data_IF_787946140631
#
_entry.id   IF_787946140631
#
_cell.length_a   1.000
_cell.length_b   1.000
_cell.length_c   1.000
_cell.angle_alpha   90.00
_cell.angle_beta   90.00
_cell.angle_gamma   90.00
#
_symmetry.space_group_name_H-M   'P 1'
#
loop_
_entity.id
_entity.type
_entity.pdbx_description
1 polymer ?
#
# COMPACT_ATOMS: atom_id res chain seq x y z
N UNK A 1 4.47 28.12 6.18
CA UNK A 1 3.64 28.00 7.12
C UNK A 1 4.21 26.82 7.91
N UNK A 2 4.11 27.53 9.49
CA UNK A 2 5.11 26.33 9.90
C UNK A 2 4.54 25.66 10.50
N UNK A 3 3.67 23.58 9.95
CA UNK A 3 3.15 22.72 10.00
C UNK A 3 3.44 22.79 11.89
N UNK A 4 2.32 23.02 12.47
CA UNK A 4 2.04 22.70 14.13
C UNK A 4 2.24 21.03 14.67
N UNK A 5 2.70 20.10 13.36
CA UNK A 5 2.33 18.74 13.72
C UNK A 5 3.52 17.91 12.80
N UNK A 6 3.87 16.92 12.66
CA UNK A 6 4.47 16.17 12.48
C UNK A 6 3.90 15.13 11.22
N UNK A 7 4.31 14.97 10.12
CA UNK A 7 3.00 14.84 9.33
C UNK A 7 3.58 13.59 8.21
N UNK A 8 2.87 12.13 8.52
CA UNK A 8 3.31 11.03 8.63
C UNK A 8 2.36 10.39 7.31
N UNK A 9 2.85 10.40 6.45
CA UNK A 9 1.61 9.95 4.74
C UNK A 9 1.85 8.34 5.09
N UNK A 10 0.91 7.84 4.49
CA UNK A 10 0.87 6.18 4.45
C UNK A 10 0.41 5.74 2.78
N UNK A 11 1.13 5.63 1.89
CA UNK A 11 0.54 4.89 0.43
C UNK A 11 -0.27 3.59 0.73
N UNK A 12 -1.01 3.31 0.71
CA UNK A 12 -2.32 2.31 0.84
C UNK A 12 -3.01 2.02 -0.48
N UNK A 13 -2.91 0.68 -0.77
CA UNK A 13 -4.06 0.21 -2.27
C UNK A 13 -4.54 -0.60 -1.69
N UNK A 14 -5.59 -0.47 -2.12
CA UNK A 14 -6.89 -1.47 -2.26
C UNK A 14 -6.20 -2.55 -3.23
N UNK A 15 -6.26 -3.99 -3.29
CA UNK A 15 -6.15 -5.07 -3.67
C UNK A 15 -6.76 -6.31 -3.95
N UNK A 16 -7.29 -7.17 -5.10
CA UNK A 16 -7.67 -8.31 -4.89
C UNK A 16 -7.68 -9.11 -3.93
N UNK A 17 -8.46 -9.55 -3.22
CA UNK A 17 -7.96 -11.06 -2.18
C UNK A 17 -7.72 -11.94 -3.19
N UNK A 18 -6.55 -12.33 -3.18
CA UNK A 18 -5.58 -13.35 -3.90
C UNK A 18 -6.22 -15.27 -3.36
N UNK A 19 -6.07 -14.97 -1.53
CA UNK A 19 -6.26 -15.82 -0.58
C UNK A 19 -7.95 -16.55 -1.05
N UNK A 20 -8.95 -15.67 -1.24
CA UNK A 20 -10.25 -16.39 -0.68
C UNK A 20 -11.08 -16.24 -1.79
N UNK A 21 -10.51 -17.31 -3.12
CA UNK A 21 -11.14 -17.65 -4.51
C UNK A 21 -12.12 -17.92 -3.69
N UNK A 22 -13.68 -17.49 -4.39
CA UNK A 22 -15.14 -18.10 -4.33
C UNK A 22 -15.12 -19.11 -5.69
N UNK A 23 -15.84 -19.48 -5.00
CA UNK A 23 -16.70 -20.19 -6.85
C UNK A 23 -16.96 -19.23 -7.62
N UNK A 24 -17.59 -18.39 -7.63
CA UNK A 24 -17.79 -16.97 -8.77
C UNK A 24 -16.79 -16.15 -9.09
N UNK A 25 -15.06 -16.71 -8.52
CA UNK A 25 -13.96 -15.96 -9.04
C UNK A 25 -13.30 -16.81 -10.47
N UNK A 26 -13.84 -17.81 -10.41
CA UNK A 26 -13.31 -18.68 -11.61
C UNK A 26 -14.80 -18.53 -12.89
N UNK A 27 -13.58 -18.47 -13.77
CA UNK A 27 -14.55 -18.55 -15.19
C UNK A 27 -14.70 -19.29 -15.61
N UNK A 28 -15.66 -19.69 -16.78
CA UNK A 28 -15.41 -20.96 -17.63
C UNK A 28 -14.68 -21.84 -18.27
N UNK A 29 -13.80 -21.08 -18.67
CA UNK A 29 -12.67 -21.38 -19.12
C UNK A 29 -11.10 -21.60 -18.37
N UNK A 30 -11.33 -21.67 -16.89
CA UNK A 30 -10.62 -21.89 -15.49
C UNK A 30 -9.83 -20.72 -15.34
N UNK A 31 -9.62 -19.27 -15.62
CA UNK A 31 -9.60 -18.00 -15.80
C UNK A 31 -9.87 -17.45 -14.59
N UNK A 32 -9.22 -16.84 -13.54
CA UNK A 32 -9.64 -16.05 -12.29
C UNK A 32 -10.26 -14.73 -13.02
N UNK A 33 -11.48 -14.33 -12.69
CA UNK A 33 -12.27 -13.22 -12.63
C UNK A 33 -11.76 -12.37 -11.36
N UNK A 34 -10.65 -11.59 -11.75
CA UNK A 34 -10.22 -10.38 -10.99
C UNK A 34 -11.23 -9.45 -10.59
N UNK A 35 -12.02 -8.88 -10.95
CA UNK A 35 -13.15 -8.16 -10.50
C UNK A 35 -14.47 -9.14 -9.74
N UNK A 36 -14.42 -10.13 -9.65
CA UNK A 36 -15.51 -10.45 -8.70
C UNK A 36 -14.47 -11.12 -7.37
N UNK A 37 -12.88 -10.95 -7.19
CA UNK A 37 -13.16 -10.85 -5.92
C UNK A 37 -13.09 -9.93 -4.93
N UNK A 38 -13.18 -10.41 -4.05
CA UNK A 38 -13.44 -9.07 -2.34
C UNK A 38 -11.98 -8.64 -2.62
N UNK A 39 -12.29 -6.87 -2.23
CA UNK A 39 -10.74 -6.39 -2.59
C UNK A 39 -10.53 -5.90 -1.19
N UNK A 40 -9.59 -6.53 -0.98
CA UNK A 40 -8.94 -6.14 0.67
C UNK A 40 -8.09 -4.97 0.34
N UNK A 41 -7.34 -4.80 1.91
CA UNK A 41 -6.11 -3.92 2.43
C UNK A 41 -4.89 -4.27 1.95
N UNK A 42 -4.35 -3.44 0.65
CA UNK A 42 -3.02 -4.45 0.72
C UNK A 42 -2.23 -4.74 2.26
N UNK A 43 -1.79 -6.17 2.21
CA UNK A 43 -1.27 -6.94 3.50
C UNK A 43 -0.05 -5.92 3.30
N UNK A 44 1.24 -6.03 3.34
CA UNK A 44 2.06 -4.86 3.62
C UNK A 44 2.19 -3.29 3.68
N UNK A 45 0.82 -2.88 3.05
CA UNK A 45 0.40 -1.45 3.57
C UNK A 45 0.10 -1.54 4.81
N UNK A 46 -0.79 -2.31 5.01
CA UNK A 46 -1.35 -2.34 6.39
C UNK A 46 -0.10 -2.50 7.65
N UNK A 47 0.77 -2.99 7.48
CA UNK A 47 1.93 -3.09 8.27
C UNK A 47 2.55 -1.71 8.32
N UNK A 48 2.74 -1.21 7.17
CA UNK A 48 2.72 0.70 6.72
C UNK A 48 2.47 1.28 7.48
N UNK A 49 0.79 0.95 7.83
CA UNK A 49 -0.03 1.86 8.74
C UNK A 49 0.31 1.76 9.82
N UNK A 50 0.43 0.25 10.43
CA UNK A 50 1.16 0.34 12.01
C UNK A 50 2.53 0.67 12.08
N UNK A 51 3.24 0.34 11.56
CA UNK A 51 4.22 1.45 11.53
C UNK A 51 4.24 2.96 11.79
N UNK A 52 3.54 3.44 11.07
CA UNK A 52 3.40 4.54 11.35
C UNK A 52 2.72 5.36 12.06
N UNK A 53 1.49 4.65 12.91
CA UNK A 53 1.51 4.34 14.31
C UNK A 53 1.75 4.49 15.34
N UNK A 54 2.71 3.53 15.17
CA UNK A 54 3.92 3.16 16.07
C UNK A 54 4.58 4.42 16.39
N UNK A 55 5.28 5.17 15.20
CA UNK A 55 5.81 6.71 14.71
C UNK A 55 5.02 7.97 15.64
N UNK A 56 3.58 7.55 15.39
CA UNK A 56 2.77 8.95 16.19
C UNK A 56 2.62 8.67 17.76
N UNK A 57 2.82 7.31 17.51
CA UNK A 57 2.54 7.09 19.30
C UNK A 57 4.13 7.29 20.33
N UNK A 58 5.23 7.29 19.66
CA UNK A 58 6.47 7.41 19.70
C UNK A 58 6.53 8.76 20.23
N UNK A 59 6.05 9.93 19.09
CA UNK A 59 5.97 11.29 19.34
C UNK A 59 4.95 11.70 20.07
N UNK A 60 4.03 10.99 20.85
CA UNK A 60 3.05 11.62 21.85
C UNK A 60 3.24 12.54 22.75
N UNK A 61 4.43 12.17 23.24
CA UNK A 61 4.96 13.43 24.33
C UNK A 61 6.26 14.02 23.82
N UNK A 62 6.18 14.04 22.37
CA UNK A 62 7.32 15.29 22.02
C UNK A 62 6.82 16.45 21.09
N UNK A 63 6.22 16.15 20.08
CA UNK A 63 4.94 17.08 19.19
C UNK A 63 4.09 16.13 19.00
N UNK A 64 2.86 17.18 18.57
CA UNK A 64 1.55 16.71 17.70
C UNK A 64 2.04 15.93 16.40
N UNK A 65 1.35 14.96 16.52
CA UNK A 65 1.78 13.85 14.89
C UNK A 65 0.32 13.70 14.30
N UNK A 66 0.02 13.64 13.10
CA UNK A 66 -0.66 13.54 11.80
C UNK A 66 -0.48 12.30 10.83
N UNK A 67 -1.08 11.22 10.97
CA UNK A 67 -1.19 10.31 9.95
C UNK A 67 -2.05 10.18 8.98
N UNK A 68 -1.86 10.36 8.02
CA UNK A 68 -2.62 10.45 6.66
C UNK A 68 -2.15 9.84 5.16
N UNK A 69 -3.56 8.89 5.16
CA UNK A 69 -3.61 8.37 4.03
C UNK A 69 -3.32 8.66 2.72
N UNK A 70 -2.84 8.05 1.97
CA UNK A 70 -3.07 8.32 0.43
C UNK A 70 -3.19 6.98 -0.54
N UNK A 71 -4.20 7.12 -1.02
CA UNK A 71 -4.59 5.71 -2.28
C UNK A 71 -5.10 6.34 -3.17
N UNK A 72 -4.44 5.72 -4.21
CA UNK A 72 -5.05 5.62 -5.69
C UNK A 72 -5.78 4.63 -6.44
N UNK A 73 -6.86 5.02 -6.96
CA UNK A 73 -8.03 4.10 -6.98
C UNK A 73 -9.22 4.82 -7.55
N UNK A 74 -10.30 3.90 -7.78
CA UNK A 74 -11.82 4.26 -8.07
C UNK A 74 -12.40 4.36 -6.56
N UNK A 75 -13.39 4.95 -6.99
CA UNK A 75 -13.98 5.18 -5.45
C UNK A 75 -14.08 4.28 -4.53
N UNK A 76 -14.46 3.16 -4.93
CA UNK A 76 -14.49 2.38 -3.43
C UNK A 76 -12.82 1.86 -2.86
N UNK A 77 -11.98 2.77 -3.10
CA UNK A 77 -10.63 2.69 -2.44
C UNK A 77 -11.03 3.26 -0.85
N UNK A 78 -12.08 4.44 -0.91
CA UNK A 78 -11.98 5.19 0.11
C UNK A 78 -12.45 3.84 1.46
N UNK A 79 -12.43 2.81 1.09
CA UNK A 79 -12.74 1.68 1.99
C UNK A 79 -11.64 1.50 2.59
N UNK A 80 -10.46 1.90 1.74
CA UNK A 80 -9.08 1.77 2.59
C UNK A 80 -8.56 2.68 3.53
N UNK A 81 -9.36 3.97 3.22
CA UNK A 81 -9.18 5.33 4.50
C UNK A 81 -9.94 4.72 5.63
N UNK A 82 -11.22 4.39 5.34
CA UNK A 82 -12.38 3.93 6.53
C UNK A 82 -11.15 3.01 7.13
N UNK A 83 -10.58 2.24 7.09
CA UNK A 83 -10.23 1.35 7.31
C UNK A 83 -9.08 1.25 8.44
N UNK A 84 -8.11 2.20 7.67
CA UNK A 84 -6.94 3.26 8.36
C UNK A 84 -7.64 4.28 9.58
N UNK A 85 -8.22 4.73 9.35
CA UNK A 85 -9.54 5.47 10.14
C UNK A 85 -9.84 5.10 11.93
N UNK A 86 -10.21 3.49 11.35
CA UNK A 86 -10.56 2.91 12.39
C UNK A 86 -9.56 2.26 13.36
N UNK A 87 -8.87 2.44 12.83
CA UNK A 87 -7.20 1.89 13.27
C UNK A 87 -6.14 2.60 14.06
N UNK A 88 -6.31 4.25 13.18
CA UNK A 88 -6.06 5.20 14.40
C UNK A 88 -5.33 6.64 13.21
N UNK A 89 -5.58 6.20 12.04
CA UNK A 89 -5.11 7.68 11.35
C UNK A 89 -6.06 8.51 11.31
N UNK A 90 -5.57 10.00 10.87
CA UNK A 90 -6.21 11.07 11.40
C UNK A 90 -7.22 11.44 10.02
N UNK A 91 -6.39 11.13 8.77
CA UNK A 91 -7.89 11.34 7.38
C UNK A 91 -6.59 10.86 6.64
N UNK A 92 -7.77 10.83 5.42
CA UNK A 92 -7.19 10.30 3.95
C UNK A 92 -7.62 11.39 2.84
N UNK A 93 -6.92 10.36 1.63
CA UNK A 93 -7.35 11.09 0.77
C UNK A 93 -7.12 10.21 -0.45
N UNK A 94 -8.37 9.89 -1.27
CA UNK A 94 -8.68 8.99 -2.76
C UNK A 94 -8.07 10.22 -3.70
N UNK A 95 -6.84 9.67 -4.47
CA UNK A 95 -6.70 9.99 -5.42
C UNK A 95 -6.98 9.30 -7.10
N UNK A 96 -7.99 9.78 -7.65
CA UNK A 96 -9.54 9.15 -8.26
C UNK A 96 -8.92 9.96 -9.65
N UNK A 97 -9.07 9.48 -10.82
CA UNK A 97 -9.72 9.81 -12.28
C UNK A 97 -9.23 8.81 -13.28
N UNK A 98 -10.10 9.02 -14.27
CA UNK A 98 -9.67 7.94 -14.98
C UNK A 98 -8.39 7.92 -16.13
N UNK A 99 -7.59 9.16 -16.08
CA UNK A 99 -6.25 9.56 -16.55
C UNK A 99 -5.34 9.07 -15.71
N UNK A 100 -5.51 8.21 -14.96
CA UNK A 100 -5.06 7.48 -13.93
C UNK A 100 -5.10 6.31 -14.42
N UNK A 101 -6.17 5.97 -15.27
CA UNK A 101 -6.12 3.86 -15.24
C UNK A 101 -5.04 3.45 -16.43
N UNK A 102 -4.49 2.52 -16.26
CA UNK A 102 -4.04 1.67 -16.77
C UNK A 102 -2.31 2.01 -16.79
N UNK A 103 -1.53 2.93 -15.37
CA UNK A 103 -0.96 3.31 -15.02
C UNK A 103 0.03 2.16 -14.42
N UNK A 104 0.96 2.23 -14.93
CA UNK A 104 2.65 1.03 -14.92
C UNK A 104 3.01 1.75 -13.31
N UNK A 105 4.16 1.07 -12.94
CA UNK A 105 4.65 1.78 -11.81
C UNK A 105 5.55 3.42 -11.55
N UNK A 106 5.51 3.65 -12.74
CA UNK A 106 6.79 4.85 -13.26
C UNK A 106 5.35 5.95 -13.42
N UNK A 107 4.20 5.54 -13.71
CA UNK A 107 3.23 6.94 -13.66
C UNK A 107 2.19 6.62 -12.71
N UNK A 108 2.08 5.47 -11.83
CA UNK A 108 1.32 5.57 -10.17
C UNK A 108 2.37 6.49 -9.26
N UNK A 109 3.79 5.76 -9.13
CA UNK A 109 4.56 6.77 -8.46
C UNK A 109 4.28 8.49 -8.74
N UNK A 110 4.75 8.66 -10.29
CA UNK A 110 4.86 9.78 -10.24
C UNK A 110 3.22 10.88 -9.97
N UNK A 111 2.38 10.35 -10.38
CA UNK A 111 0.66 11.12 -9.51
C UNK A 111 0.84 10.64 -7.74
N UNK A 112 1.45 10.11 -7.43
CA UNK A 112 1.40 9.42 -6.05
C UNK A 112 2.33 10.71 -5.43
N UNK A 113 3.54 10.81 -5.66
CA UNK A 113 4.49 11.34 -5.58
C UNK A 113 3.86 13.93 -5.64
N UNK A 114 2.70 13.53 -6.85
CA UNK A 114 2.62 15.24 -6.55
C UNK A 114 0.83 15.04 -5.75
N UNK A 115 0.50 13.89 -5.30
CA UNK A 115 -0.54 13.92 -4.45
C UNK A 115 -0.13 13.94 -2.78
N UNK A 116 1.47 13.79 -3.46
CA UNK A 116 2.42 14.19 -1.74
C UNK A 116 2.79 15.22 -1.41
N UNK A 117 3.23 15.82 -2.72
CA UNK A 117 3.86 17.27 -3.00
C UNK A 117 2.42 18.40 -2.07
N UNK A 118 1.20 17.92 -2.75
CA UNK A 118 0.20 18.52 -2.82
C UNK A 118 -0.42 18.79 -1.16
N UNK A 119 0.42 17.81 -0.11
CA UNK A 119 -0.03 18.12 1.02
C UNK A 119 1.05 19.18 1.89
N UNK A 120 1.74 19.65 1.06
CA UNK A 120 2.94 20.55 1.34
C UNK A 120 4.35 19.85 2.38
N UNK A 121 4.42 20.34 3.60
CA UNK A 121 5.79 19.63 4.38
C UNK A 121 5.59 18.33 4.19
N UNK A 122 5.84 17.54 4.52
CA UNK A 122 5.95 15.42 4.82
C UNK A 122 7.28 15.63 5.63
N UNK A 123 7.04 14.63 6.29
CA UNK A 123 8.12 14.28 7.47
C UNK A 123 8.63 13.11 7.09
N UNK A 124 7.59 12.03 6.87
CA UNK A 124 8.19 10.71 6.78
C UNK A 124 6.62 10.24 5.58
N UNK A 125 6.97 9.36 4.85
CA UNK A 125 6.39 8.09 3.95
C UNK A 125 6.49 7.01 4.25
N UNK A 126 5.49 6.48 4.19
CA UNK A 126 5.42 4.95 4.75
C UNK A 126 4.79 4.48 3.27
N UNK A 127 5.15 3.05 2.72
CA UNK A 127 4.07 2.41 1.94
C UNK A 127 4.86 1.19 2.25
N UNK A 128 3.91 -0.18 2.39
CA UNK A 128 4.11 -1.77 1.90
C UNK A 128 5.40 -2.01 1.27
N UNK A 129 6.37 -2.96 0.99
CA UNK A 129 7.68 -3.24 0.14
C UNK A 129 7.16 -3.51 -1.14
N UNK A 130 5.61 -3.69 -1.44
CA UNK A 130 4.59 -4.48 -2.53
C UNK A 130 3.02 -4.26 -2.24
N UNK A 131 2.85 -4.46 -3.71
CA UNK A 131 1.30 -4.88 -3.47
C UNK A 131 0.95 -6.21 -4.12
N UNK A 132 0.22 -7.32 -3.51
CA UNK A 132 0.26 -8.74 -3.86
C UNK A 132 -0.21 -8.70 -5.02
N UNK A 133 -1.31 -7.69 -5.82
CA UNK A 133 -1.54 -8.21 -7.21
C UNK A 133 -0.56 -7.91 -8.41
N UNK A 134 0.48 -7.14 -8.46
CA UNK A 134 1.97 -6.47 -9.09
C UNK A 134 3.29 -7.29 -8.95
N UNK A 135 3.41 -7.43 -7.15
CA UNK A 135 4.62 -7.96 -6.80
C UNK A 135 6.24 -7.07 -7.33
N UNK A 136 5.85 -5.97 -7.90
CA UNK A 136 6.94 -5.02 -8.00
C UNK A 136 7.97 -4.77 -8.02
N UNK A 137 7.91 -4.18 -6.33
CA UNK A 137 8.31 -3.60 -5.05
C UNK A 137 8.99 -2.24 -5.52
N UNK A 138 8.49 -1.21 -6.61
CA UNK A 138 8.89 -0.43 -7.56
C UNK A 138 8.48 0.87 -6.79
N UNK A 139 6.78 0.85 -6.56
CA UNK A 139 6.11 2.23 -6.49
C UNK A 139 6.88 2.81 -5.00
N UNK A 140 7.34 2.53 -3.85
CA UNK A 140 7.94 3.41 -3.07
C UNK A 140 8.81 3.96 -3.02
N UNK A 141 10.14 3.42 -3.58
CA UNK A 141 11.65 3.82 -4.14
C UNK A 141 11.43 5.28 -4.93
N UNK A 142 10.62 5.00 -6.04
CA UNK A 142 10.09 5.55 -7.11
C UNK A 142 9.28 7.03 -6.85
N UNK A 143 8.83 6.71 -5.84
CA UNK A 143 8.08 8.12 -4.99
C UNK A 143 9.42 9.06 -4.52
N UNK A 144 10.03 7.72 -3.50
CA UNK A 144 10.96 8.85 -3.22
C UNK A 144 12.03 9.69 -4.01
N UNK A 145 12.55 9.11 -4.96
CA UNK A 145 13.31 9.30 -5.93
C UNK A 145 12.90 10.53 -6.69
N UNK A 146 11.30 11.04 -6.73
CA UNK A 146 10.44 11.69 -7.42
C UNK A 146 10.34 12.95 -6.46
N UNK A 147 10.49 12.87 -5.12
CA UNK A 147 10.07 13.16 -3.47
C UNK A 147 11.77 14.16 -3.71
N UNK A 148 13.05 13.65 -3.93
CA UNK A 148 14.02 14.02 -4.20
C UNK A 148 14.77 13.71 -2.41
N UNK A 149 13.88 12.67 -1.71
CA UNK A 149 13.94 12.19 -0.38
C UNK A 149 14.90 11.22 -0.15
N UNK A 150 15.42 10.99 0.74
CA UNK A 150 16.37 9.12 1.45
C UNK A 150 15.34 8.24 1.37
N UNK A 151 15.43 6.83 1.17
CA UNK A 151 14.51 6.64 1.55
C UNK A 151 15.15 4.78 2.30
N UNK A 152 14.68 4.60 3.29
CA UNK A 152 14.95 3.28 4.23
C UNK A 152 14.04 1.85 3.43
N UNK A 153 14.50 0.68 3.05
CA UNK A 153 13.36 -0.49 2.66
C UNK A 153 13.35 -1.61 3.14
N UNK A 154 12.61 -2.23 3.19
CA UNK A 154 12.21 -3.75 4.11
C UNK A 154 12.59 -3.27 5.47
N UNK A 155 11.85 -2.17 5.89
CA UNK A 155 11.42 -1.89 7.71
C UNK A 155 10.83 -3.27 8.12
N UNK A 156 11.79 -3.86 9.26
CA UNK A 156 10.93 -4.65 9.95
C UNK A 156 10.17 -4.13 11.42
N UNK A 157 10.76 -2.99 12.23
CA UNK A 157 11.13 -2.72 13.27
C UNK A 157 11.63 -1.03 13.07
N UNK A 158 10.30 -0.30 13.85
CA UNK A 158 11.05 0.96 14.77
C UNK A 158 11.60 0.86 16.20
N UNK A 159 12.80 0.78 15.90
CA UNK A 159 13.82 1.26 17.15
C UNK A 159 13.52 1.84 17.55
N UNK A 160 13.29 3.27 17.31
CA UNK A 160 13.38 4.65 17.81
C UNK A 160 13.14 5.74 17.25
N UNK A 161 12.57 7.01 17.46
CA UNK A 161 11.96 7.94 17.46
C UNK A 161 12.61 9.37 17.60
N UNK A 162 12.70 10.25 17.01
CA UNK A 162 12.66 12.08 18.01
C UNK A 162 12.17 12.40 16.65
N UNK A 163 12.40 13.98 17.10
CA UNK A 163 11.62 14.99 16.08
C UNK A 163 12.54 15.23 14.84
N UNK A 164 13.90 14.59 14.33
CA UNK A 164 14.76 14.86 13.84
C UNK A 164 15.49 13.51 13.04
N UNK A 165 15.06 12.78 13.45
CA UNK A 165 15.80 11.56 13.10
C UNK A 165 14.67 9.51 13.25
N UNK A 166 14.64 8.99 12.59
CA UNK A 166 14.18 7.29 12.67
C UNK A 166 15.28 6.30 12.86
N UNK A 167 15.16 5.77 13.70
CA UNK A 167 15.91 4.39 13.80
C UNK A 167 15.21 3.24 13.61
N UNK A 168 15.39 1.66 12.26
CA UNK A 168 14.48 1.18 12.00
C UNK A 168 15.97 -0.34 11.76
N UNK A 169 15.13 -1.01 12.24
CA UNK A 169 15.47 -2.37 11.84
C UNK A 169 15.17 -2.96 10.36
N UNK A 170 15.92 -3.29 9.61
CA UNK A 170 15.33 -3.30 7.65
C UNK A 170 16.37 -4.72 8.01
N UNK A 171 15.43 -5.65 7.15
CA UNK A 171 16.13 -6.82 6.00
C UNK A 171 16.41 -6.43 5.09
N UNK A 172 17.82 -7.30 5.02
CA UNK A 172 18.40 -7.67 3.66
C UNK A 172 18.60 -9.22 3.26
N UNK A 173 18.74 -10.04 2.29
CA UNK A 173 19.40 -11.34 1.54
C UNK A 173 19.28 -11.76 2.90
N UNK A 174 20.89 -11.87 3.23
CA UNK A 174 21.50 -12.15 4.12
C UNK A 174 22.22 -11.47 5.78
N UNK A 175 20.62 -10.90 6.06
CA UNK A 175 20.66 -10.75 7.49
C UNK A 175 19.43 -9.43 8.05
N UNK A 176 19.91 -9.00 9.23
CA UNK A 176 19.16 -7.34 9.30
C UNK A 176 20.49 -6.46 9.65
N UNK A 177 19.81 -5.15 9.46
CA UNK A 177 20.86 -4.20 9.83
C UNK A 177 20.00 -3.36 10.71
N UNK A 178 20.65 -2.38 11.45
CA UNK A 178 19.72 -0.87 11.98
C UNK A 178 20.19 0.27 11.79
N UNK A 179 19.65 1.03 10.77
CA UNK A 179 19.96 1.93 9.60
C UNK A 179 19.32 3.35 10.73
N UNK A 180 19.94 4.40 10.24
CA UNK A 180 19.24 5.81 10.71
C UNK A 180 18.83 6.70 9.69
N UNK A 181 18.15 7.45 9.84
CA UNK A 181 17.92 8.15 9.07
C UNK A 181 16.90 9.88 9.39
N UNK A 182 17.66 10.56 8.74
CA UNK A 182 17.05 12.12 9.20
C UNK A 182 15.74 12.43 8.04
N UNK A 183 15.04 13.15 8.82
CA UNK A 183 13.56 13.90 7.56
C UNK A 183 13.98 14.54 6.66
N UNK A 184 13.20 14.78 5.89
CA UNK A 184 11.79 13.77 5.52
C UNK A 184 13.04 12.28 4.88
N UNK A 185 11.89 11.33 4.99
CA UNK A 185 12.38 9.90 4.40
C UNK A 185 11.39 9.09 3.96
N UNK A 186 11.92 8.67 2.84
CA UNK A 186 10.59 7.43 2.28
C UNK A 186 10.70 6.16 3.41
N UNK A 187 9.97 4.88 3.77
CA UNK A 187 10.34 3.67 4.23
C UNK A 187 9.25 2.69 3.65
N UNK A 188 9.99 2.04 3.27
CA UNK A 188 8.98 0.64 2.34
C UNK A 188 9.28 -0.24 4.14
N UNK A 189 7.82 -1.01 4.16
CA UNK A 189 7.62 -1.73 4.89
C UNK A 189 7.82 -3.14 4.34
N UNK A 190 8.14 -4.28 5.21
CA UNK A 190 8.37 -5.30 5.31
C UNK A 190 7.16 -6.48 5.24
N UNK A 191 6.67 -7.35 4.93
CA UNK A 191 6.14 -8.11 5.38
C UNK A 191 5.88 -9.15 6.69
N UNK A 192 7.29 -8.97 7.32
CA UNK A 192 7.79 -9.85 8.57
C UNK A 192 7.48 -8.45 9.59
N UNK A 193 6.89 -7.12 9.61
CA UNK A 193 7.45 -6.44 10.51
C UNK A 193 5.76 -7.20 11.19
N UNK A 194 5.67 -5.98 12.16
CA UNK A 194 4.26 -5.93 13.09
C UNK A 194 3.10 -6.28 12.76
N UNK A 195 1.91 -6.96 12.99
CA UNK A 195 0.68 -6.76 11.96
C UNK A 195 0.24 -5.63 12.86
N UNK A 196 -1.11 -5.11 12.45
CA UNK A 196 -1.37 -3.83 12.18
C UNK A 196 -2.21 -3.94 13.19
N UNK A 197 -2.50 -3.02 14.88
CA UNK A 197 -3.74 -2.70 15.30
C UNK A 197 -4.71 -3.47 15.30
N UNK A 198 -5.41 -4.05 16.04
CA UNK A 198 -7.53 -4.12 15.78
C UNK A 198 -8.12 -2.53 15.39
N UNK A 199 -9.47 -2.45 14.88
CA UNK A 199 -10.02 -1.61 14.47
C UNK A 199 -10.35 -1.38 16.13
N UNK A 200 -10.43 0.06 16.65
CA UNK A 200 -11.05 0.51 17.70
C UNK A 200 -12.25 0.89 17.76
N UNK A 201 -12.68 0.59 18.53
CA UNK A 201 -14.43 0.36 18.68
C UNK A 201 -14.94 1.81 18.71
N UNK A 202 -14.76 2.57 18.86
CA UNK A 202 -15.06 4.08 19.57
C UNK A 202 -14.85 4.53 17.82
N UNK A 203 -13.33 4.46 17.48
CA UNK A 203 -13.08 5.36 15.90
C UNK A 203 -14.00 4.36 15.00
N UNK A 204 -14.84 3.17 14.96
CA UNK A 204 -15.40 2.31 14.00
C UNK A 204 -16.83 2.78 13.95
N UNK A 205 -17.41 3.59 15.24
CA UNK A 205 -18.30 3.70 15.45
C UNK A 205 -18.52 5.31 15.02
N UNK A 206 -17.88 6.22 15.22
CA UNK A 206 -17.33 7.72 14.54
C UNK A 206 -17.25 7.28 13.26
N UNK A 207 -16.22 6.86 13.12
CA UNK A 207 -16.19 7.06 11.06
C UNK A 207 -17.20 5.67 10.17
N UNK A 208 -17.85 5.15 10.25
CA UNK A 208 -18.72 4.03 9.95
C UNK A 208 -19.22 4.45 9.07
N UNK A 209 -19.75 5.84 9.14
CA UNK A 209 -20.10 6.80 7.77
C UNK A 209 -18.93 7.23 6.76
N UNK A 210 -18.13 7.41 7.46
CA UNK A 210 -17.17 8.32 6.29
C UNK A 210 -17.43 7.64 4.99
N UNK A 211 -17.81 8.63 4.04
CA UNK A 211 -17.45 8.22 2.48
C UNK A 211 -17.02 9.60 1.88
N UNK A 212 -16.90 9.20 0.79
CA UNK A 212 -16.17 10.35 -0.38
C UNK A 212 -17.17 10.57 -1.20
N UNK A 213 -17.20 11.77 -2.22
CA UNK A 213 -18.17 12.49 -3.13
C UNK A 213 -18.87 11.67 -4.02
N UNK A 214 -17.85 11.20 -4.82
CA UNK A 214 -17.96 9.81 -5.46
C UNK A 214 -18.68 8.67 -5.32
N UNK A 215 -17.89 8.02 -4.40
CA UNK A 215 -18.61 7.40 -3.47
C UNK A 215 -20.29 7.19 -2.78
N UNK A 216 -20.68 8.47 -2.28
CA UNK A 216 -21.57 9.02 -1.87
C UNK A 216 -22.88 8.84 -3.02
N UNK A 217 -21.91 9.44 -4.24
CA UNK A 217 -22.84 9.28 -5.79
C UNK A 217 -23.52 7.77 -6.09
N UNK A 218 -22.50 7.23 -6.12
CA UNK A 218 -22.47 5.84 -6.42
C UNK A 218 -23.97 5.42 -6.12
N UNK A 219 -23.61 5.28 -4.40
CA UNK A 219 -24.43 4.72 -3.92
C UNK A 219 -25.85 5.15 -3.41
N UNK A 220 -26.04 6.78 -3.77
CA UNK A 220 -27.26 7.36 -4.15
C UNK A 220 -27.42 7.77 -2.96
N UNK A 221 -26.20 8.25 -1.77
CA UNK A 221 -26.09 9.08 -0.65
C UNK A 221 -26.64 10.20 -0.14
N UNK A 222 -27.24 10.31 0.67
CA UNK A 222 -27.44 12.11 0.38
C UNK A 222 -26.85 12.37 2.20
N UNK A 223 -25.57 12.76 1.52
CA UNK A 223 -24.29 12.68 2.63
C UNK A 223 -24.20 14.31 3.06
N UNK A 224 -24.56 15.34 2.22
CA UNK A 224 -24.02 16.63 2.34
C UNK A 224 -24.89 17.29 3.89
N UNK A 225 -26.07 17.11 4.61
CA UNK A 225 -26.35 17.25 5.60
C UNK A 225 -25.24 16.62 6.55
N UNK A 226 -25.28 15.40 6.45
CA UNK A 226 -24.10 14.84 7.47
C UNK A 226 -22.38 15.43 7.15
N UNK A 227 -22.08 15.77 6.76
CA UNK A 227 -20.72 16.83 6.20
C UNK A 227 -20.95 17.92 6.66
N UNK A 228 -22.36 18.53 6.70
CA UNK A 228 -22.36 20.36 7.23
C UNK A 228 -22.21 19.96 8.57
N UNK A 229 -22.71 18.63 9.84
CA UNK A 229 -22.32 18.36 10.54
C UNK A 229 -21.15 17.92 10.83
N UNK A 230 -20.54 17.15 10.85
CA UNK A 230 -19.87 16.09 10.76
C UNK A 230 -18.81 16.31 9.75
N UNK A 231 -18.24 17.52 9.43
CA UNK A 231 -16.95 17.24 8.55
C UNK A 231 -15.27 16.86 8.02
N UNK A 232 -15.01 15.98 9.29
CA UNK A 232 -14.25 14.97 9.58
C UNK A 232 -15.17 13.60 8.92
N UNK A 233 -15.98 13.18 8.45
CA UNK A 233 -16.90 11.79 7.89
C UNK A 233 -16.39 12.43 6.32
N UNK A 234 -16.45 13.26 6.07
CA UNK A 234 -16.12 13.43 4.18
C UNK A 234 -14.61 12.92 4.27
N UNK A 235 -14.36 12.12 3.05
CA UNK A 235 -13.55 11.42 2.70
C UNK A 235 -12.90 12.33 1.31
N UNK A 236 -11.75 13.46 1.71
CA UNK A 236 -11.60 13.86 0.56
C UNK A 236 -10.66 13.20 -1.09
N UNK A 237 -11.52 13.56 -2.10
CA UNK A 237 -10.93 13.27 -3.30
C UNK A 237 -10.13 13.93 -4.22
N UNK A 238 -9.03 13.63 -4.73
CA UNK A 238 -8.30 14.48 -5.62
C UNK A 238 -8.37 13.88 -7.01
N UNK A 239 -8.73 15.02 -7.99
CA UNK A 239 -8.59 14.75 -9.51
C UNK A 239 -7.44 14.69 -9.84
N UNK A 240 -6.86 14.33 -11.22
CA UNK A 240 -5.45 14.83 -11.99
C UNK A 240 -5.35 16.35 -11.97
N UNK A 241 -5.94 17.37 -12.17
CA UNK A 241 -6.20 18.70 -11.96
C UNK A 241 -5.50 19.20 -10.70
N UNK A 242 -6.60 18.39 -9.25
CA UNK A 242 -6.28 18.43 -8.20
C UNK A 242 -4.90 18.63 -7.82
N UNK A 243 -3.57 17.76 -8.36
CA UNK A 243 -2.34 17.51 -7.74
C UNK A 243 -1.61 17.95 -9.04
N UNK A 244 -2.07 18.90 -10.02
CA UNK A 244 -1.21 19.78 -11.00
C UNK A 244 -0.35 18.93 -11.56
N UNK A 245 -0.14 17.70 -12.17
CA UNK A 245 0.33 17.15 -12.77
C UNK A 245 0.98 17.23 -13.90
N UNK A 246 2.13 17.00 -14.81
CA UNK A 246 2.50 16.86 -16.39
C UNK A 246 0.95 15.47 -17.07
N UNK A 247 0.57 15.79 -17.40
CA UNK A 247 -0.57 15.16 -17.78
C UNK A 247 0.03 13.69 -19.05
N UNK A 248 0.89 14.16 -19.53
CA UNK A 248 1.58 13.12 -20.25
C UNK A 248 2.77 12.35 -19.69
N UNK A 249 2.56 12.17 -18.33
CA UNK A 249 3.20 11.35 -17.17
C UNK A 249 2.13 10.59 -16.26
N UNK A 250 0.91 10.65 -17.17
CA UNK A 250 -0.30 9.50 -16.58
C UNK A 250 -0.48 8.60 -17.30
N UNK A 251 -0.85 7.71 -16.70
CA UNK A 251 -2.17 6.84 -16.89
C UNK A 251 -1.36 6.04 -18.15
N UNK A 252 -1.78 5.31 -19.11
CA UNK A 252 -1.11 4.45 -19.92
C UNK A 252 -0.29 5.45 -21.24
N UNK A 253 -0.09 7.43 -21.22
CA UNK A 253 0.63 7.24 -21.69
C UNK A 253 1.80 7.98 -20.89
N UNK A 254 1.63 7.87 -19.69
CA UNK A 254 3.16 8.55 -18.88
C UNK A 254 3.30 6.49 -18.36
N UNK A 255 3.04 5.66 -19.30
CA UNK A 255 3.94 4.53 -18.91
C UNK A 255 4.35 3.65 -20.07
N UNK A 256 5.79 3.86 -19.81
CA UNK A 256 6.70 2.86 -20.76
C UNK A 256 6.59 1.66 -20.62
N UNK A 257 5.86 0.67 -19.20
CA UNK A 257 5.53 -0.61 -19.26
C UNK A 257 4.23 -0.77 -19.64
N UNK A 258 3.71 -2.31 -20.48
CA UNK A 258 2.68 -2.77 -20.96
C UNK A 258 1.99 -3.51 -20.82
N UNK A 259 0.96 -4.22 -20.25
CA UNK A 259 1.06 -5.55 -20.22
C UNK A 259 0.27 -6.03 -21.65
N UNK A 260 1.16 -6.98 -21.71
CA UNK A 260 0.54 -7.92 -23.44
C UNK A 260 -0.54 -8.58 -22.57
N UNK A 261 -0.03 -9.63 -21.88
CA UNK A 261 -1.18 -10.40 -21.60
C UNK A 261 -0.82 -11.24 -20.18
N UNK A 262 -2.22 -11.76 -19.59
CA UNK A 262 -1.71 -12.22 -18.00
C UNK A 262 -1.87 -13.59 -18.42
N UNK A 263 -1.38 -14.71 -18.03
CA UNK A 263 -1.44 -16.27 -18.12
C UNK A 263 -1.67 -16.74 -16.43
N UNK A 264 -2.45 -17.23 -16.14
CA UNK A 264 -2.56 -18.16 -14.93
C UNK A 264 -2.05 -19.20 -14.98
N UNK A 265 -0.43 -19.25 -14.03
CA UNK A 265 0.00 -20.49 -14.09
C UNK A 265 -1.06 -21.35 -12.61
N UNK A 266 -1.93 -21.96 -13.38
CA UNK A 266 -2.13 -23.36 -12.47
C UNK A 266 -0.96 -24.15 -11.72
N UNK A 267 -0.65 -23.84 -10.30
CA UNK A 267 0.03 -25.09 -10.44
C UNK A 267 -0.62 -26.42 -9.66
N UNK A 268 -1.03 -26.96 -11.09
CA UNK A 268 -1.37 -28.32 -10.92
C UNK A 268 -0.35 -29.35 -10.05
N UNK A 269 -0.39 -30.16 -8.86
CA UNK A 269 0.41 -31.03 -8.89
C UNK A 269 0.86 -32.19 -9.13
N UNK A 270 1.71 -31.94 -10.81
CA UNK A 270 1.77 -33.01 -11.27
C UNK A 270 2.27 -34.22 -9.97
N UNK A 271 2.22 -35.68 -10.24
CA UNK A 271 2.05 -36.83 -9.46
C UNK A 271 3.46 -36.14 -8.45
N UNK A 272 3.12 -37.13 -7.46
CA UNK A 272 4.05 -37.09 -6.37
C UNK A 272 5.00 -38.38 -6.58
N UNK A 273 6.57 -38.00 -6.60
CA UNK A 273 7.43 -38.56 -7.12
C UNK A 273 7.47 -39.38 -5.70
N UNK A 274 7.60 -41.04 -5.43
CA UNK A 274 8.14 -41.57 -3.98
C UNK A 274 10.04 -41.38 -4.31
N UNK A 275 10.07 -41.59 -3.35
CA UNK A 275 11.78 -41.96 -3.88
C UNK A 275 12.14 -42.91 -2.40
N UNK A 276 13.02 -43.59 -2.73
CA UNK A 276 13.64 -44.69 -1.63
C UNK A 276 14.64 -44.12 -0.82
N UNK A 277 15.00 -43.99 0.16
CA UNK A 277 16.30 -43.78 0.87
C UNK A 277 17.71 -44.22 0.86
N UNK A 278 16.97 -44.60 -0.18
CA UNK A 278 18.28 -45.07 -1.77
C UNK A 278 19.60 -43.97 -1.97
N UNK A 279 20.83 -43.86 -2.17
CA UNK A 279 21.85 -43.17 -1.97
C UNK A 279 21.43 -42.57 -3.68
N UNK A 280 21.37 -43.85 -4.87
CA UNK A 280 21.17 -43.67 -5.95
C UNK A 280 19.77 -42.51 -5.86
N UNK A 281 18.45 -43.01 -5.57
CA UNK A 281 17.71 -42.02 -5.65
C UNK A 281 18.03 -40.68 -5.15
N UNK A 282 18.09 -40.55 -4.23
CA UNK A 282 18.65 -39.17 -3.43
C UNK A 282 19.60 -38.07 -4.14
N UNK A 283 20.72 -38.96 -5.16
CA UNK A 283 21.27 -38.47 -6.08
C UNK A 283 20.64 -37.92 -7.60
N UNK A 284 19.41 -38.85 -7.38
CA UNK A 284 18.70 -38.42 -9.06
C UNK A 284 17.85 -37.10 -8.47
N UNK A 285 17.19 -36.91 -7.31
CA UNK A 285 16.50 -35.71 -6.74
C UNK A 285 16.82 -34.96 -6.65
N UNK A 286 18.41 -34.76 -6.22
CA UNK A 286 19.44 -33.68 -6.51
C UNK A 286 19.40 -33.35 -7.44
N UNK A 287 19.58 -33.96 -8.77
CA UNK A 287 20.46 -33.71 -9.42
C UNK A 287 19.03 -33.19 -11.20
N UNK A 288 17.19 -33.53 -10.48
CA UNK A 288 17.04 -32.85 -10.73
C UNK A 288 16.33 -31.46 -10.28
N UNK A 289 16.39 -31.68 -9.26
CA UNK A 289 16.65 -29.71 -8.49
C UNK A 289 17.49 -29.10 -8.86
N UNK A 290 18.63 -29.66 -8.90
CA UNK A 290 19.74 -28.39 -10.00
C UNK A 290 19.30 -28.09 -11.11
N UNK A 291 18.92 -29.37 -12.18
CA UNK A 291 18.39 -29.17 -13.55
C UNK A 291 17.24 -28.45 -13.77
N UNK A 292 16.67 -28.14 -12.61
CA UNK A 292 14.95 -26.98 -12.32
C UNK A 292 15.68 -25.61 -12.31
N UNK A 293 16.94 -25.18 -11.40
CA UNK A 293 17.17 -24.28 -11.10
C UNK A 293 16.47 -23.95 -9.56
N UNK A 294 15.92 -24.93 -8.76
CA UNK A 294 15.13 -25.06 -7.65
C UNK A 294 16.17 -24.64 -6.53
N UNK A 295 17.20 -25.16 -6.42
CA UNK A 295 18.33 -25.48 -5.58
C UNK A 295 19.77 -24.96 -6.38
#
# INVERSE_FOLDING_TARGET
MNNKYFQIVVLAKQVPDTHNIGKDAMKEDGTINRAALPAIFNPDDLKALEMALACKDALKDIMPAKVTIITMGPSRAADIIRESLFRGADNGFVVSDRRFAGSDTLATSYALSAAVKKLGKVDIVFSGRQAIDGDTAQVGPQVAEKLEIPQVTYAEELVSMTENEIVIKRRLDRGVETVKAAFPVLVTVHGNANDCRPRHAERLILNKKACSASEAKEKNLDMETLWAKKPFLKIEEWNADDINPDYERLGLTGSPTKVKSIENVVLTSKENKKISNSESEINELMKELISAHII
#
